data_IF_234861537506
#
_entry.id   IF_234861537506
#
_cell.length_a   1.000
_cell.length_b   1.000
_cell.length_c   1.000
_cell.angle_alpha   90.00
_cell.angle_beta   90.00
_cell.angle_gamma   90.00
#
_symmetry.space_group_name_H-M   'P 1'
#
loop_
_entity.id
_entity.type
_entity.pdbx_description
1 polymer ?
#
# COMPACT_ATOMS: atom_id res chain seq x y z
N UNK A 1 -66.21 53.06 -22.19
CA UNK A 1 -66.64 52.09 -23.24
C UNK A 1 -65.93 50.97 -22.66
N UNK A 2 -66.79 50.10 -22.10
CA UNK A 2 -66.18 48.58 -21.84
C UNK A 2 -66.82 47.58 -22.31
N UNK A 3 -66.47 46.33 -22.22
CA UNK A 3 -66.73 44.95 -22.64
C UNK A 3 -65.72 44.04 -22.86
N UNK A 4 -65.62 42.91 -22.19
CA UNK A 4 -66.51 41.86 -20.98
C UNK A 4 -66.47 40.42 -21.92
N UNK A 5 -66.48 39.21 -21.03
CA UNK A 5 -66.93 38.61 -21.29
C UNK A 5 -65.83 37.11 -22.33
N UNK A 6 -65.53 36.27 -21.16
CA UNK A 6 -65.39 34.95 -21.13
C UNK A 6 -65.87 33.68 -22.33
N UNK A 7 -65.26 32.37 -21.75
CA UNK A 7 -64.88 31.19 -22.48
C UNK A 7 -65.55 30.47 -23.13
N UNK A 8 -65.28 29.89 -23.82
CA UNK A 8 -66.30 28.45 -24.67
C UNK A 8 -65.26 26.70 -24.19
N UNK A 9 -65.96 25.69 -24.03
CA UNK A 9 -65.25 24.62 -23.17
C UNK A 9 -65.33 23.62 -24.43
N UNK A 10 -64.65 22.48 -24.36
CA UNK A 10 -65.19 21.30 -24.97
C UNK A 10 -64.23 20.54 -24.20
N UNK A 11 -64.58 19.18 -22.93
CA UNK A 11 -65.00 18.13 -23.54
C UNK A 11 -64.60 17.16 -23.77
N UNK A 12 -63.90 16.30 -22.41
CA UNK A 12 -63.72 14.79 -22.82
C UNK A 12 -62.97 14.12 -21.92
N UNK A 13 -63.67 13.95 -20.66
CA UNK A 13 -63.85 12.51 -19.37
C UNK A 13 -62.68 11.03 -20.45
N UNK A 14 -62.30 10.26 -20.10
CA UNK A 14 -62.37 9.23 -19.42
C UNK A 14 -61.57 9.03 -18.13
N UNK A 15 -62.24 7.93 -17.48
CA UNK A 15 -61.76 7.66 -15.80
C UNK A 15 -60.39 6.75 -16.09
N UNK A 16 -59.91 6.86 -14.54
CA UNK A 16 -59.71 6.07 -13.62
C UNK A 16 -59.52 4.80 -13.77
N UNK A 17 -58.16 4.19 -12.98
CA UNK A 17 -58.08 3.53 -12.04
C UNK A 17 -56.74 3.27 -11.45
N UNK A 18 -55.98 3.73 -10.08
CA UNK A 18 -54.99 3.45 -9.73
C UNK A 18 -54.43 1.44 -8.70
N UNK A 19 -53.54 1.13 -9.33
CA UNK A 19 -53.52 -0.25 -8.81
C UNK A 19 -52.50 -0.07 -7.86
N UNK A 20 -52.83 -0.72 -6.47
CA UNK A 20 -51.95 -1.22 -5.79
C UNK A 20 -51.53 -2.69 -5.59
N UNK A 21 -50.65 -2.65 -5.89
CA UNK A 21 -49.95 -4.33 -5.21
C UNK A 21 -48.73 -4.50 -4.06
N UNK A 22 -49.53 -5.10 -2.55
CA UNK A 22 -48.45 -5.73 -1.76
C UNK A 22 -47.56 -6.65 -2.36
N UNK A 23 -46.24 -6.11 -2.01
CA UNK A 23 -45.41 -7.70 -1.66
C UNK A 23 -45.02 -7.66 0.05
N UNK A 24 -45.30 -9.34 -0.03
CA UNK A 24 -45.29 -9.54 1.31
C UNK A 24 -43.55 -9.82 1.50
N UNK A 25 -43.41 -9.71 3.26
CA UNK A 25 -42.19 -9.96 4.07
C UNK A 25 -41.65 -11.42 3.61
N UNK A 26 -40.18 -11.58 3.87
CA UNK A 26 -39.67 -13.08 4.85
C UNK A 26 -38.05 -12.20 4.81
N UNK A 27 -38.31 -11.84 6.31
CA UNK A 27 -36.87 -11.99 6.89
C UNK A 27 -35.94 -13.40 7.05
N UNK A 28 -34.43 -13.48 6.81
CA UNK A 28 -33.96 -14.53 6.98
C UNK A 28 -33.54 -15.06 8.99
N UNK A 29 -33.16 -16.19 8.49
CA UNK A 29 -33.67 -16.44 10.78
C UNK A 29 -32.34 -16.12 11.18
N UNK A 30 -32.78 -15.84 12.65
CA UNK A 30 -31.56 -16.12 13.77
C UNK A 30 -31.07 -17.31 13.84
N UNK A 31 -29.95 -17.19 14.08
CA UNK A 31 -28.52 -18.00 14.18
C UNK A 31 -28.72 -18.08 16.10
N UNK A 32 -29.86 -19.23 16.79
CA UNK A 32 -29.65 -19.22 17.87
C UNK A 32 -27.91 -20.25 18.16
N UNK A 33 -26.74 -19.61 18.59
CA UNK A 33 -25.62 -20.93 19.08
C UNK A 33 -26.42 -20.91 20.36
N UNK A 34 -26.44 -22.56 21.03
CA UNK A 34 -26.80 -23.36 21.77
C UNK A 34 -25.46 -23.58 22.68
N UNK A 35 -24.99 -23.03 23.77
CA UNK A 35 -24.05 -23.77 24.42
C UNK A 35 -24.08 -25.22 24.39
N UNK A 36 -23.15 -25.72 24.76
CA UNK A 36 -22.80 -27.08 25.10
C UNK A 36 -21.71 -27.08 25.73
N UNK A 37 -21.40 -27.14 26.86
CA UNK A 37 -20.18 -28.04 27.83
C UNK A 37 -19.98 -29.19 27.14
N UNK A 38 -18.40 -29.68 27.35
CA UNK A 38 -17.87 -30.95 27.33
C UNK A 38 -16.79 -30.70 27.83
N UNK A 39 -16.66 -31.52 28.88
CA UNK A 39 -15.62 -31.49 30.16
C UNK A 39 -13.85 -32.02 29.39
N UNK A 40 -13.27 -31.43 30.30
CA UNK A 40 -11.92 -31.59 30.50
C UNK A 40 -11.59 -33.34 30.52
N UNK A 41 -10.98 -34.17 30.05
CA UNK A 41 -9.74 -34.36 31.06
C UNK A 41 -8.43 -35.26 30.53
N UNK A 42 -7.73 -35.66 30.37
CA UNK A 42 -6.11 -35.47 30.13
C UNK A 42 -4.95 -36.37 29.76
N UNK A 43 -3.74 -36.39 29.30
CA UNK A 43 -2.89 -36.33 29.92
C UNK A 43 -2.30 -37.74 27.99
N UNK A 44 -1.33 -37.18 27.56
CA UNK A 44 -0.62 -38.07 27.40
C UNK A 44 1.22 -38.06 26.73
N UNK A 45 1.55 -37.30 27.56
CA UNK A 45 3.23 -37.20 27.59
C UNK A 45 3.97 -37.79 26.34
N UNK A 46 4.60 -37.18 25.13
CA UNK A 46 5.43 -37.85 24.24
C UNK A 46 6.68 -36.80 24.23
N UNK A 47 7.58 -38.10 25.14
CA UNK A 47 8.72 -37.88 25.54
C UNK A 47 9.44 -37.52 24.27
N UNK A 48 10.08 -36.75 23.97
CA UNK A 48 11.34 -36.60 22.97
C UNK A 48 12.78 -36.92 23.24
N UNK A 49 13.59 -37.40 22.68
CA UNK A 49 14.99 -37.51 23.31
C UNK A 49 15.90 -36.48 22.92
N UNK A 50 16.50 -35.81 23.56
CA UNK A 50 17.55 -35.42 22.70
C UNK A 50 18.97 -36.09 22.47
N UNK A 51 19.40 -35.71 20.99
CA UNK A 51 20.95 -36.69 20.50
C UNK A 51 21.35 -35.56 19.93
N UNK A 52 22.39 -34.75 20.25
CA UNK A 52 24.28 -34.50 20.00
C UNK A 52 24.09 -34.10 18.52
N UNK A 53 25.02 -33.59 18.15
CA UNK A 53 26.24 -33.25 17.50
C UNK A 53 26.56 -34.49 16.44
N UNK A 54 26.67 -34.16 15.10
CA UNK A 54 27.52 -34.50 14.00
C UNK A 54 27.63 -33.97 12.83
N UNK A 55 28.12 -32.99 12.31
CA UNK A 55 29.17 -33.05 11.72
C UNK A 55 28.96 -33.42 10.15
N UNK A 56 29.07 -32.61 9.16
CA UNK A 56 29.03 -32.82 7.62
C UNK A 56 28.74 -33.89 6.83
N UNK A 57 28.03 -33.47 5.75
CA UNK A 57 28.23 -33.65 4.48
C UNK A 57 27.86 -32.69 3.85
N UNK A 58 28.56 -32.25 2.70
CA UNK A 58 28.26 -31.76 1.61
C UNK A 58 26.92 -31.81 0.96
N UNK A 59 25.89 -30.54 0.62
CA UNK A 59 25.26 -30.60 -0.41
C UNK A 59 25.24 -29.49 -1.47
N UNK A 60 26.30 -29.49 -2.02
CA UNK A 60 26.43 -28.72 -3.21
C UNK A 60 25.35 -28.27 -3.91
N UNK A 61 24.58 -27.02 -3.74
CA UNK A 61 24.15 -26.26 -4.70
C UNK A 61 24.99 -25.11 -5.51
N UNK A 62 25.33 -25.64 -7.15
CA UNK A 62 25.25 -24.78 -7.19
C UNK A 62 24.72 -23.62 -8.13
N UNK A 63 24.87 -22.62 -7.31
CA UNK A 63 24.27 -21.14 -7.79
C UNK A 63 25.05 -20.65 -8.22
N UNK A 64 24.99 -20.25 -9.30
CA UNK A 64 26.25 -19.14 -10.00
C UNK A 64 25.86 -17.17 -9.11
N UNK A 65 26.93 -16.97 -8.34
CA UNK A 65 26.75 -16.00 -7.72
C UNK A 65 27.33 -14.87 -9.28
N UNK A 66 26.45 -14.29 -9.56
CA UNK A 66 26.66 -13.08 -10.49
C UNK A 66 26.47 -11.66 -9.67
N UNK A 67 28.31 -11.29 -9.81
CA UNK A 67 28.62 -10.16 -8.59
C UNK A 67 27.34 -8.54 -9.07
N UNK A 68 26.07 -8.72 -8.24
CA UNK A 68 25.50 -7.47 -7.92
C UNK A 68 26.60 -6.69 -6.86
N UNK A 69 26.67 -5.26 -7.49
CA UNK A 69 27.22 -4.51 -7.19
C UNK A 69 26.76 -3.67 -5.53
N UNK A 70 27.35 -3.55 -5.08
CA UNK A 70 26.75 -3.25 -3.36
C UNK A 70 27.59 -2.14 -3.19
N UNK A 71 27.11 -0.95 -3.32
CA UNK A 71 28.06 0.10 -2.82
C UNK A 71 26.79 0.88 -1.75
N UNK A 72 28.06 0.93 -0.36
CA UNK A 72 26.94 1.44 0.96
C UNK A 72 27.61 3.46 0.46
N UNK A 73 26.49 4.32 -0.25
CA UNK A 73 26.30 5.62 0.12
C UNK A 73 25.92 6.29 1.62
N UNK A 74 26.49 7.39 2.01
CA UNK A 74 26.79 7.72 3.02
C UNK A 74 25.52 8.99 3.04
N UNK A 75 24.38 9.00 2.92
CA UNK A 75 23.43 10.59 3.37
C UNK A 75 23.45 10.30 4.75
N UNK A 76 23.46 11.20 5.52
CA UNK A 76 23.36 11.54 6.78
C UNK A 76 22.94 10.24 7.87
N UNK A 77 23.64 10.13 9.38
CA UNK A 77 23.31 9.39 9.72
C UNK A 77 21.83 8.35 10.13
N UNK A 78 21.52 7.78 8.70
CA UNK A 78 20.81 6.00 8.28
C UNK A 78 21.43 5.94 7.10
N UNK A 79 22.01 5.12 7.18
CA UNK A 79 22.71 4.21 5.53
C UNK A 79 21.45 3.80 5.02
N UNK A 80 21.56 4.35 3.80
CA UNK A 80 20.26 4.43 2.85
C UNK A 80 21.37 2.83 2.14
N UNK A 81 20.92 1.92 2.21
CA UNK A 81 21.36 0.51 1.37
C UNK A 81 20.76 1.09 -0.37
N UNK A 82 21.82 1.54 -1.24
CA UNK A 82 21.56 1.31 -2.11
C UNK A 82 21.93 -0.02 -3.45
N UNK A 83 21.14 -0.49 -3.75
CA UNK A 83 20.87 -1.88 -4.75
C UNK A 83 20.95 -1.42 -6.10
N UNK A 84 21.50 -1.99 -7.31
CA UNK A 84 22.16 -2.02 -8.58
C UNK A 84 21.97 -2.81 -9.31
N UNK A 85 20.87 -3.05 -9.87
CA UNK A 85 20.33 -3.96 -11.03
C UNK A 85 20.76 -4.07 -12.53
N UNK A 86 21.05 -5.12 -13.03
CA UNK A 86 22.03 -5.20 -14.51
C UNK A 86 20.15 -4.93 -15.50
N UNK A 87 19.50 -5.43 -14.69
CA UNK A 87 18.05 -5.23 -15.94
C UNK A 87 16.79 -5.01 -14.82
N UNK A 88 16.12 -4.36 -15.21
CA UNK A 88 14.43 -5.14 -14.52
C UNK A 88 14.38 -6.21 -14.04
N UNK A 89 14.25 -7.29 -15.03
CA UNK A 89 13.96 -8.58 -14.21
C UNK A 89 15.28 -8.80 -12.99
N UNK A 90 16.22 -8.56 -12.94
CA UNK A 90 16.70 -8.95 -11.85
C UNK A 90 16.40 -7.91 -10.62
N UNK A 91 15.96 -6.78 -10.73
CA UNK A 91 15.46 -6.03 -9.65
C UNK A 91 14.13 -6.47 -8.97
N UNK A 92 13.04 -6.67 -9.92
CA UNK A 92 11.73 -7.43 -9.44
C UNK A 92 12.54 -8.59 -8.78
N UNK A 93 12.79 -9.80 -9.44
CA UNK A 93 13.42 -10.70 -8.42
C UNK A 93 13.51 -10.69 -6.89
N UNK A 94 14.63 -9.71 -6.82
CA UNK A 94 15.62 -9.47 -6.14
C UNK A 94 14.43 -8.93 -5.06
N UNK A 95 13.09 -7.99 -5.51
CA UNK A 95 12.17 -7.08 -4.47
C UNK A 95 11.60 -7.78 -4.33
N UNK A 96 10.36 -8.84 -4.97
CA UNK A 96 10.06 -10.19 -4.67
C UNK A 96 10.78 -11.13 -3.21
N UNK A 97 11.78 -11.42 -3.16
CA UNK A 97 12.38 -12.17 -2.50
C UNK A 97 12.55 -11.09 -1.22
N UNK A 98 12.74 -9.86 -1.25
CA UNK A 98 13.04 -9.13 0.18
C UNK A 98 11.67 -9.03 0.49
N UNK A 99 10.60 -8.81 -0.18
CA UNK A 99 8.91 -8.89 0.30
C UNK A 99 8.49 -9.95 0.92
N UNK A 100 9.01 -11.08 0.11
CA UNK A 100 8.87 -11.78 1.01
C UNK A 100 9.47 -12.68 1.85
N UNK A 101 10.53 -12.29 2.12
CA UNK A 101 11.38 -12.44 3.67
C UNK A 101 11.33 -11.81 4.82
N UNK A 102 10.71 -10.32 4.33
CA UNK A 102 9.94 -9.55 5.07
C UNK A 102 8.48 -10.08 6.01
N UNK A 103 7.90 -10.58 4.76
CA UNK A 103 6.37 -11.01 4.91
C UNK A 103 6.53 -12.37 5.78
N UNK A 104 7.78 -12.95 6.08
CA UNK A 104 7.71 -14.41 6.80
C UNK A 104 8.17 -14.00 8.03
N UNK A 105 9.09 -13.08 7.82
CA UNK A 105 9.64 -12.65 9.05
C UNK A 105 8.54 -11.97 10.03
N UNK A 106 7.48 -11.00 10.02
CA UNK A 106 6.74 -10.36 10.23
C UNK A 106 5.09 -11.09 10.51
N UNK A 107 5.07 -12.08 9.42
CA UNK A 107 3.87 -13.60 9.89
C UNK A 107 4.13 -14.12 10.93
N UNK A 108 5.64 -15.22 10.92
CA UNK A 108 6.14 -15.50 12.21
C UNK A 108 6.15 -14.61 13.87
N UNK A 109 6.80 -13.03 13.74
CA UNK A 109 6.76 -12.44 15.10
C UNK A 109 5.44 -12.35 15.49
N UNK A 110 4.17 -11.60 14.57
CA UNK A 110 3.05 -11.22 15.30
C UNK A 110 1.56 -11.56 13.88
N UNK A 111 2.01 -12.55 13.78
CA UNK A 111 0.51 -13.51 12.68
C UNK A 111 0.10 -12.36 11.81
N UNK A 112 0.76 -11.65 11.43
CA UNK A 112 0.23 -10.49 10.36
C UNK A 112 1.49 -9.97 9.29
N UNK A 113 1.64 -9.24 8.53
CA UNK A 113 2.41 -8.16 7.59
C UNK A 113 1.40 -7.32 7.15
N UNK A 114 2.05 -6.27 7.38
CA UNK A 114 1.32 -5.02 6.89
C UNK A 114 2.08 -4.35 5.51
N UNK A 115 1.13 -4.35 4.78
CA UNK A 115 2.26 -3.61 3.58
C UNK A 115 1.22 -2.20 3.11
N UNK A 116 2.47 -1.94 2.47
CA UNK A 116 2.10 -0.34 1.57
C UNK A 116 2.67 0.08 0.15
N UNK A 117 1.32 0.28 -0.56
CA UNK A 117 1.44 0.40 -2.03
C UNK A 117 1.77 2.16 -2.23
N UNK A 118 2.77 2.08 -3.09
CA UNK A 118 2.48 3.27 -4.14
C UNK A 118 2.23 3.09 -5.47
N UNK A 119 1.62 3.79 -6.25
CA UNK A 119 1.49 3.59 -7.35
C UNK A 119 2.18 3.79 -8.38
N UNK A 120 2.06 3.59 -10.27
CA UNK A 120 3.06 3.91 -10.80
C UNK A 120 4.20 2.56 -11.26
N UNK A 121 4.85 2.27 -11.76
CA UNK A 121 5.74 1.40 -12.30
C UNK A 121 6.23 -0.10 -11.31
N UNK A 122 6.34 0.99 -10.07
CA UNK A 122 6.58 -0.41 -9.14
C UNK A 122 5.48 -1.33 -8.85
N UNK A 123 3.90 -0.88 -9.51
CA UNK A 123 2.89 -2.45 -8.98
C UNK A 123 3.51 -2.96 -10.29
N UNK A 124 3.80 -3.18 -11.62
CA UNK A 124 4.64 -4.23 -12.18
C UNK A 124 5.57 -4.87 -11.42
N UNK A 125 6.64 -4.05 -11.02
CA UNK A 125 7.75 -5.03 -10.26
C UNK A 125 7.18 -6.24 -9.12
N UNK A 126 6.32 -6.34 -8.66
CA UNK A 126 5.13 -6.89 -7.58
C UNK A 126 4.77 -8.37 -8.43
N UNK A 127 5.22 -8.18 -9.71
CA UNK A 127 4.68 -9.69 -10.79
C UNK A 127 5.41 -10.79 -10.41
N UNK A 128 6.87 -10.28 -9.98
CA UNK A 128 7.72 -11.85 -9.16
C UNK A 128 7.14 -12.36 -8.42
N UNK A 129 6.57 -12.05 -7.64
CA UNK A 129 5.59 -12.27 -6.48
C UNK A 129 4.57 -13.36 -6.66
N UNK A 130 3.90 -13.17 -7.61
CA UNK A 130 3.34 -14.31 -8.53
C UNK A 130 3.46 -15.44 -8.91
N UNK A 131 4.62 -15.45 -8.76
CA UNK A 131 5.47 -17.11 -9.98
C UNK A 131 5.98 -17.40 -8.61
N UNK A 132 6.57 -19.12 -8.93
CA UNK A 132 6.94 -19.69 -7.78
C UNK A 132 8.91 -19.43 -7.50
N UNK A 133 8.76 -19.98 -6.35
CA UNK A 133 7.87 -20.43 -5.05
C UNK A 133 7.22 -19.26 -4.26
N UNK A 134 6.95 -18.23 -4.60
CA UNK A 134 6.22 -17.15 -3.86
C UNK A 134 4.60 -17.02 -3.62
N UNK A 135 4.41 -17.13 -4.92
CA UNK A 135 2.88 -17.34 -5.15
C UNK A 135 2.13 -18.78 -3.72
N UNK A 136 2.63 -19.45 -3.76
CA UNK A 136 2.34 -20.79 -3.12
C UNK A 136 3.28 -20.59 -0.92
N UNK A 137 4.27 -19.55 -1.33
CA UNK A 137 5.32 -20.04 -0.07
C UNK A 137 4.70 -18.43 0.87
N UNK A 138 4.13 -17.46 -0.21
CA UNK A 138 3.76 -16.18 1.26
C UNK A 138 2.41 -16.58 1.71
N UNK A 139 2.41 -16.26 2.76
CA UNK A 139 1.28 -16.36 3.80
C UNK A 139 0.02 -15.11 3.46
N UNK A 140 -0.82 -15.03 2.27
CA UNK A 140 -1.36 -14.24 1.79
C UNK A 140 -2.57 -13.81 2.55
N UNK A 141 -3.22 -14.78 3.67
CA UNK A 141 -3.94 -14.37 4.14
C UNK A 141 -3.48 -13.63 5.65
N UNK A 142 -2.42 -13.23 5.45
CA UNK A 142 -1.95 -12.48 7.01
C UNK A 142 -1.34 -11.51 6.02
N UNK A 143 -1.40 -10.77 4.86
CA UNK A 143 -1.66 -9.47 4.26
C UNK A 143 -2.18 -8.83 4.75
N UNK A 144 -2.20 -7.34 5.28
CA UNK A 144 -2.84 -6.04 5.52
C UNK A 144 -2.23 -4.97 4.16
N UNK A 145 -2.84 -4.85 3.22
CA UNK A 145 -2.49 -3.67 1.95
C UNK A 145 -3.30 -2.45 2.59
N UNK A 146 -2.64 -1.47 2.18
CA UNK A 146 -2.60 -0.44 2.27
C UNK A 146 -2.23 0.71 0.97
N UNK A 147 -2.56 2.28 1.02
CA UNK A 147 -1.99 2.84 -0.19
C UNK A 147 -0.85 4.17 0.68
N UNK A 148 0.21 4.56 -0.16
CA UNK A 148 0.91 5.81 0.56
C UNK A 148 -0.05 6.98 -0.08
N UNK A 149 -0.81 6.90 -1.52
CA UNK A 149 -1.32 8.24 -2.35
C UNK A 149 -2.72 7.30 -2.47
N UNK A 150 -3.37 7.90 -3.08
CA UNK A 150 -4.61 7.65 -4.16
C UNK A 150 -4.67 8.63 -5.18
N UNK A 151 -5.44 8.54 -6.41
CA UNK A 151 -6.08 10.19 -6.54
C UNK A 151 -7.75 9.51 -6.57
N UNK A 152 -8.10 10.77 -6.43
CA UNK A 152 -9.42 11.16 -6.11
C UNK A 152 -10.26 11.22 -6.91
N UNK A 153 -10.31 9.82 -7.63
CA UNK A 153 -11.21 9.09 -8.80
C UNK A 153 -11.64 7.87 -8.72
N UNK A 154 -12.85 7.47 -9.18
CA UNK A 154 -13.65 6.18 -8.98
C UNK A 154 -12.22 4.75 -9.36
N UNK A 155 -12.66 4.25 -8.58
CA UNK A 155 -11.56 3.08 -8.60
C UNK A 155 -11.59 2.08 -9.39
N UNK A 156 -12.61 2.52 -10.40
CA UNK A 156 -12.12 1.98 -11.75
C UNK A 156 -11.60 2.43 -12.76
N UNK A 157 -11.65 3.54 -12.23
CA UNK A 157 -11.18 4.93 -13.27
C UNK A 157 -9.34 4.67 -13.42
N UNK A 158 -8.62 4.78 -14.81
CA UNK A 158 -7.41 4.44 -14.86
C UNK A 158 -6.32 5.16 -14.79
N UNK A 159 -6.17 5.62 -14.09
CA UNK A 159 -5.55 6.57 -12.86
C UNK A 159 -5.63 6.35 -11.50
N UNK A 160 -6.19 4.99 -11.40
CA UNK A 160 -6.46 4.67 -9.85
C UNK A 160 -5.96 3.82 -9.17
N UNK A 161 -4.73 3.79 -8.40
CA UNK A 161 -3.81 3.52 -7.69
C UNK A 161 -4.20 2.18 -7.33
N UNK A 162 -5.27 1.82 -6.98
CA UNK A 162 -6.37 0.68 -6.44
C UNK A 162 -6.55 -0.44 -8.03
N UNK A 163 -7.22 0.36 -8.94
CA UNK A 163 -7.02 -0.25 -9.96
C UNK A 163 -5.26 -1.24 -10.83
N UNK A 164 -5.03 0.05 -10.74
CA UNK A 164 -3.60 -0.37 -11.12
C UNK A 164 -2.77 -1.89 -10.23
N UNK A 165 -2.69 -1.72 -9.06
CA UNK A 165 -3.20 -2.77 -7.89
C UNK A 165 -3.69 -3.84 -7.91
N UNK A 166 -4.73 -3.62 -8.21
CA UNK A 166 -5.96 -5.07 -8.49
C UNK A 166 -6.07 -5.83 -9.74
N UNK A 167 -5.65 -5.12 -10.54
CA UNK A 167 -5.47 -5.67 -11.76
C UNK A 167 -4.02 -6.36 -12.45
N UNK A 168 -3.23 -5.70 -11.84
CA UNK A 168 -1.95 -5.75 -12.17
C UNK A 168 -1.48 -6.99 -10.72
N UNK A 169 -2.09 -7.31 -9.54
CA UNK A 169 -1.28 -7.55 -8.20
C UNK A 169 -2.37 -8.72 -7.77
N UNK A 170 -3.31 -7.67 -6.84
CA UNK A 170 -4.39 -8.33 -6.11
C UNK A 170 -5.27 -9.39 -6.66
N UNK A 171 -5.71 -9.16 -7.79
CA UNK A 171 -6.82 -10.59 -7.98
C UNK A 171 -6.07 -11.31 -8.67
N UNK A 172 -4.85 -11.47 -8.06
CA UNK A 172 -4.38 -13.33 -9.08
C UNK A 172 -3.78 -13.78 -7.51
N UNK A 173 -4.15 -13.18 -6.34
CA UNK A 173 -3.16 -14.13 -5.22
C UNK A 173 -4.83 -13.84 -3.96
N UNK A 174 -4.55 -15.19 -2.82
CA UNK A 174 -5.85 -15.65 -2.18
C UNK A 174 -5.47 -14.62 -0.73
N UNK A 175 -5.78 -13.13 -1.32
CA UNK A 175 -5.87 -12.35 0.20
C UNK A 175 -7.24 -11.97 0.31
N UNK A 176 -7.85 -12.14 1.81
CA UNK A 176 -9.16 -11.81 2.02
C UNK A 176 -9.46 -10.28 1.70
N UNK A 177 -10.48 -10.13 1.02
CA UNK A 177 -10.76 -8.65 1.27
C UNK A 177 -10.87 -7.33 2.10
N UNK A 178 -10.87 -8.48 3.25
CA UNK A 178 -11.31 -7.30 4.25
C UNK A 178 -10.15 -6.63 4.95
N UNK A 179 -8.57 -7.18 4.20
CA UNK A 179 -6.96 -6.93 4.21
C UNK A 179 -6.86 -6.18 3.80
N UNK A 180 -8.19 -5.40 2.39
CA UNK A 180 -7.15 -4.58 1.50
C UNK A 180 -8.34 -2.86 2.02
N UNK A 181 -7.29 -1.75 2.51
CA UNK A 181 -7.79 -0.90 2.88
C UNK A 181 -7.59 0.07 1.81
N UNK A 182 -8.36 0.07 0.74
CA UNK A 182 -8.14 0.88 -0.55
C UNK A 182 -8.88 2.64 -0.10
N UNK A 183 -8.61 3.61 -0.47
CA UNK A 183 -9.14 5.01 -0.13
C UNK A 183 -10.77 4.92 -0.79
N UNK A 184 -11.30 5.80 -0.03
CA UNK A 184 -13.24 5.67 -0.33
C UNK A 184 -13.20 6.74 -1.67
N UNK A 185 -13.13 5.84 -2.93
CA UNK A 185 -13.78 6.87 -3.99
C UNK A 185 -15.20 7.28 -4.07
N UNK A 186 -15.85 7.20 -3.10
CA UNK A 186 -17.14 7.95 -2.95
C UNK A 186 -17.17 9.13 -2.46
N UNK A 187 -15.93 9.62 -1.85
CA UNK A 187 -15.67 11.15 -0.68
C UNK A 187 -14.94 11.83 -1.69
N UNK A 188 -15.38 13.03 -1.35
CA UNK A 188 -14.45 14.16 -1.89
C UNK A 188 -13.03 14.12 -1.24
N UNK A 189 -12.26 14.83 -1.35
CA UNK A 189 -11.21 15.12 -1.36
C UNK A 189 -10.46 15.11 0.16
N UNK A 190 -11.58 16.28 0.80
CA UNK A 190 -11.43 16.03 2.23
C UNK A 190 -11.72 14.69 3.09
N UNK A 191 -12.99 14.48 2.80
CA UNK A 191 -13.94 13.19 3.42
C UNK A 191 -12.95 12.04 3.17
N UNK A 192 -12.13 11.69 1.92
CA UNK A 192 -11.62 10.70 2.09
C UNK A 192 -10.27 10.09 2.83
N UNK A 193 -9.45 12.01 2.85
CA UNK A 193 -8.31 11.68 3.72
C UNK A 193 -8.72 11.43 4.85
N UNK A 194 -10.09 12.28 5.50
CA UNK A 194 -10.61 12.20 6.83
C UNK A 194 -10.59 10.72 7.07
N UNK A 195 -11.86 10.08 6.34
CA UNK A 195 -11.99 8.42 6.80
C UNK A 195 -10.69 7.74 6.54
N UNK A 196 -9.72 7.80 5.56
CA UNK A 196 -8.67 6.98 5.85
C UNK A 196 -8.07 7.23 6.71
N UNK A 197 -7.63 8.34 7.44
CA UNK A 197 -7.24 8.59 8.64
C UNK A 197 -7.46 7.99 9.49
N UNK A 198 -8.82 8.32 10.11
CA UNK A 198 -9.52 7.60 10.95
C UNK A 198 -9.65 5.60 11.04
N UNK A 199 -9.61 5.63 9.19
CA UNK A 199 -9.44 3.94 9.62
C UNK A 199 -8.19 3.58 9.86
N UNK A 200 -6.81 4.32 9.84
CA UNK A 200 -5.83 3.98 9.92
C UNK A 200 -5.36 3.80 11.74
N UNK A 201 -6.16 5.02 12.29
CA UNK A 201 -6.21 4.87 13.99
C UNK A 201 -7.36 3.76 14.43
N UNK A 202 -8.19 3.64 14.05
CA UNK A 202 -8.81 2.47 14.06
C UNK A 202 -7.91 0.98 14.35
N UNK A 203 -7.36 1.16 12.93
CA UNK A 203 -6.40 -0.22 13.10
C UNK A 203 -5.17 -0.02 13.75
N UNK A 204 -4.88 0.64 13.85
CA UNK A 204 -3.89 1.05 15.49
C UNK A 204 -4.35 0.40 16.55
N UNK A 205 -5.50 1.16 16.82
CA UNK A 205 -6.49 0.78 18.17
C UNK A 205 -6.67 -0.65 18.26
N UNK A 206 -7.10 -1.58 17.28
CA UNK A 206 -7.27 -2.88 17.11
C UNK A 206 -5.96 -3.63 16.88
N UNK A 207 -4.89 -3.17 17.05
CA UNK A 207 -3.58 -3.57 16.78
C UNK A 207 -3.22 -4.89 15.44
N UNK A 208 -4.25 -4.19 14.77
CA UNK A 208 -3.79 -4.64 13.19
C UNK A 208 -2.22 -3.89 12.54
N UNK A 209 -2.45 -2.51 12.98
CA UNK A 209 -1.30 -2.01 12.35
C UNK A 209 -0.33 -1.60 14.13
N UNK A 210 0.95 -1.81 13.99
CA UNK A 210 1.63 -1.18 15.09
C UNK A 210 1.74 0.04 15.57
N UNK A 211 2.33 0.60 16.40
CA UNK A 211 2.53 1.86 16.82
C UNK A 211 3.61 1.88 16.43
N UNK A 212 4.36 3.66 16.45
CA UNK A 212 6.42 2.92 16.25
C UNK A 212 5.82 3.56 18.04
N UNK A 213 7.19 3.45 18.68
CA UNK A 213 7.38 3.24 20.16
C UNK A 213 7.87 5.17 20.36
N UNK A 214 9.00 5.42 18.89
CA UNK A 214 10.14 6.54 18.73
C UNK A 214 9.37 8.18 18.46
N UNK A 215 7.81 7.26 17.73
CA UNK A 215 7.34 8.81 17.16
C UNK A 215 5.53 8.72 17.37
N UNK A 216 5.34 7.56 17.83
CA UNK A 216 3.60 7.58 18.08
C UNK A 216 2.72 7.53 16.56
N UNK A 217 3.43 7.52 15.75
CA UNK A 217 2.38 7.23 14.64
C UNK A 217 2.35 5.57 14.13
N UNK A 218 1.36 5.31 13.14
CA UNK A 218 1.24 3.89 12.78
C UNK A 218 3.12 3.53 12.13
N UNK A 219 3.16 2.45 12.78
CA UNK A 219 4.21 1.66 11.50
C UNK A 219 3.50 0.45 11.36
N UNK A 220 4.20 0.84 9.60
CA UNK A 220 4.06 -0.62 8.87
C UNK A 220 5.44 -1.10 8.71
N UNK A 221 5.03 -2.43 8.44
CA UNK A 221 6.38 -3.37 8.05
C UNK A 221 6.79 -2.97 6.92
N UNK A 222 6.27 -2.73 5.87
CA UNK A 222 7.15 -2.67 4.53
C UNK A 222 6.31 -1.31 3.92
N UNK A 223 6.91 -0.01 3.59
CA UNK A 223 6.38 0.70 2.80
C UNK A 223 6.94 0.48 1.38
N UNK A 224 6.39 -0.08 0.12
CA UNK A 224 6.98 0.07 -1.17
C UNK A 224 6.65 1.47 -1.87
N UNK A 225 7.62 2.17 -1.97
CA UNK A 225 7.54 3.79 -2.39
C UNK A 225 8.20 3.36 -3.54
N UNK A 226 7.65 4.18 -5.15
CA UNK A 226 7.98 4.86 -6.24
C UNK A 226 8.65 6.14 -5.80
N UNK A 227 8.82 6.52 -7.11
CA UNK A 227 9.50 7.69 -7.25
C UNK A 227 9.67 8.82 -8.41
N UNK A 228 8.88 9.63 -8.08
CA UNK A 228 9.14 10.85 -9.49
C UNK A 228 9.91 10.64 -10.18
N UNK A 229 10.15 11.70 -11.43
CA UNK A 229 11.54 12.03 -12.48
C UNK A 229 11.87 13.15 -11.86
N UNK A 230 11.12 14.14 -10.64
CA UNK A 230 11.28 15.42 -9.99
C UNK A 230 11.40 14.60 -8.44
N UNK A 231 11.76 13.76 -8.34
CA UNK A 231 11.80 13.01 -7.09
C UNK A 231 10.40 12.97 -5.75
N UNK A 232 9.32 13.69 -6.23
CA UNK A 232 7.70 13.28 -5.44
C UNK A 232 8.26 11.85 -4.97
N UNK A 233 7.52 11.45 -4.03
CA UNK A 233 6.71 10.11 -3.39
C UNK A 233 5.61 10.13 -2.79
N UNK A 234 4.91 9.41 -3.03
CA UNK A 234 3.33 9.55 -2.60
C UNK A 234 2.95 10.76 -3.10
N UNK A 235 1.92 11.74 -3.44
CA UNK A 235 1.52 13.21 -3.40
C UNK A 235 2.24 13.95 -2.70
N UNK A 236 3.42 13.84 -2.42
CA UNK A 236 4.18 14.80 -1.66
C UNK A 236 5.47 15.73 -2.71
N UNK A 237 5.00 17.08 -3.06
CA UNK A 237 5.43 17.40 -4.04
C UNK A 237 6.60 18.69 -3.26
N UNK A 238 7.76 18.89 -3.77
CA UNK A 238 8.85 19.82 -3.85
C UNK A 238 8.28 21.32 -3.56
N UNK A 239 8.71 21.80 -2.90
CA UNK A 239 7.99 23.03 -2.33
C UNK A 239 6.37 22.98 -1.76
N UNK A 240 5.80 21.98 -1.59
CA UNK A 240 4.29 22.24 -1.56
C UNK A 240 4.53 22.22 -0.21
N UNK A 241 3.01 23.12 0.75
CA UNK A 241 3.15 23.03 2.18
C UNK A 241 2.59 21.63 2.83
N UNK A 242 2.25 20.66 2.67
CA UNK A 242 2.32 18.92 3.16
C UNK A 242 3.81 18.33 3.39
N UNK A 243 4.61 18.95 3.00
CA UNK A 243 6.14 18.44 3.68
C UNK A 243 6.19 19.17 4.91
N UNK A 244 5.06 20.13 5.44
CA UNK A 244 5.23 20.31 6.80
C UNK A 244 3.92 20.01 7.51
N UNK A 245 3.11 19.19 7.00
CA UNK A 245 2.30 18.20 7.90
C UNK A 245 2.92 17.61 8.74
N UNK A 246 2.64 17.55 10.19
CA UNK A 246 3.48 16.57 11.33
C UNK A 246 2.57 16.32 12.40
N UNK A 247 1.05 16.42 11.57
CA UNK A 247 -0.28 15.88 12.83
C UNK A 247 -1.39 14.83 12.02
N UNK A 248 -1.82 14.83 11.06
CA UNK A 248 -2.76 14.20 10.34
C UNK A 248 -1.71 13.00 10.07
N UNK A 249 -2.33 11.54 9.60
CA UNK A 249 -1.84 10.11 9.55
C UNK A 249 -1.45 10.41 7.80
N UNK A 250 -3.09 10.39 7.49
CA UNK A 250 -2.99 10.87 5.81
C UNK A 250 -3.96 12.43 6.15
N UNK A 251 -3.95 12.79 4.57
CA UNK A 251 -4.04 14.09 4.39
C UNK A 251 -4.38 14.30 2.83
N UNK A 252 -4.87 15.34 2.38
CA UNK A 252 -5.07 15.54 0.89
C UNK A 252 -4.56 16.86 0.49
N UNK A 253 -4.37 16.63 -1.09
CA UNK A 253 -4.20 17.60 -1.71
C UNK A 253 -4.67 17.93 -2.81
N UNK A 254 -4.85 19.22 -3.28
CA UNK A 254 -6.39 19.56 -4.52
C UNK A 254 -5.42 20.16 -5.92
N UNK A 255 -4.19 20.80 -5.74
CA UNK A 255 -3.15 21.26 -6.93
C UNK A 255 -2.28 20.66 -6.57
N UNK A 256 -2.35 19.68 -6.99
CA UNK A 256 -0.80 18.50 -7.45
C UNK A 256 -0.73 19.23 -8.49
N UNK A 257 0.74 19.38 -9.08
CA UNK A 257 1.35 19.93 -10.26
C UNK A 257 1.38 18.82 -11.15
N UNK A 258 1.06 17.59 -10.96
CA UNK A 258 0.53 16.29 -11.97
C UNK A 258 -1.06 15.92 -12.21
N UNK A 259 -1.73 15.48 -13.45
CA UNK A 259 -3.22 15.31 -13.02
C UNK A 259 -2.78 14.04 -12.36
N UNK A 260 -4.30 13.58 -12.45
CA UNK A 260 -5.29 14.69 -11.38
C UNK A 260 -4.69 15.43 -10.51
N UNK A 261 -5.39 16.55 -10.30
CA UNK A 261 -5.02 17.40 -9.27
C UNK A 261 -5.01 17.06 -7.51
N UNK A 262 -6.45 16.45 -7.82
CA UNK A 262 -7.25 15.98 -6.10
C UNK A 262 -6.31 14.58 -5.95
N UNK A 263 -5.75 14.68 -5.00
CA UNK A 263 -4.91 13.23 -4.39
C UNK A 263 -5.12 12.85 -2.57
N UNK A 264 -5.16 11.43 -2.47
CA UNK A 264 -5.38 11.57 -1.21
C UNK A 264 -3.27 10.85 -0.95
N UNK A 265 -2.37 11.28 0.15
CA UNK A 265 -1.57 11.05 0.78
C UNK A 265 -1.43 10.60 1.78
N UNK A 266 -0.52 9.53 2.43
CA UNK A 266 0.15 9.66 3.50
C UNK A 266 1.31 10.79 3.68
N UNK A 267 1.35 11.24 5.46
CA UNK A 267 2.49 12.23 5.48
C UNK A 267 3.40 11.79 5.84
N UNK A 268 4.88 12.67 5.91
CA UNK A 268 5.93 12.16 5.88
C UNK A 268 6.58 11.85 7.47
N UNK A 269 5.52 11.77 8.38
CA UNK A 269 6.05 11.37 9.95
C UNK A 269 5.25 10.33 9.75
N UNK A 270 4.57 9.85 8.73
CA UNK A 270 3.73 8.15 8.83
C UNK A 270 4.71 7.37 7.83
N UNK A 271 4.94 7.86 6.58
CA UNK A 271 6.32 7.23 5.90
C UNK A 271 7.12 6.91 6.91
N UNK A 272 7.80 7.68 7.88
CA UNK A 272 8.97 7.60 8.37
C UNK A 272 8.79 6.76 9.38
N UNK A 273 7.83 6.29 10.24
CA UNK A 273 7.70 5.93 10.97
C UNK A 273 7.60 4.35 10.59
N UNK A 274 7.94 3.92 9.61
CA UNK A 274 7.36 2.65 8.70
C UNK A 274 8.83 1.95 9.26
N UNK A 275 8.87 0.41 9.38
CA UNK A 275 9.98 -0.37 9.75
C UNK A 275 10.60 -0.42 8.65
N UNK A 276 10.31 -0.68 7.36
CA UNK A 276 11.19 -0.90 6.23
C UNK A 276 10.68 0.33 5.29
N UNK A 277 11.72 0.68 4.59
CA UNK A 277 10.75 1.65 3.31
C UNK A 277 11.77 0.92 2.23
N UNK A 278 10.90 0.24 1.06
CA UNK A 278 11.80 -0.05 -0.44
C UNK A 278 11.96 1.09 -1.15
N UNK A 279 12.56 2.09 -1.84
CA UNK A 279 12.23 2.83 -2.96
C UNK A 279 12.88 2.05 -4.10
N UNK A 280 11.47 1.79 -5.17
CA UNK A 280 11.55 0.88 -6.44
C UNK A 280 11.81 1.84 -6.87
N UNK A 281 12.74 2.21 -8.07
CA UNK A 281 12.32 3.33 -9.14
C UNK A 281 13.81 3.01 -9.98
N UNK A 282 12.95 1.98 -11.39
CA UNK A 282 13.45 1.30 -12.37
C UNK A 282 12.97 2.59 -13.35
N UNK A 283 14.13 2.50 -14.09
CA UNK A 283 13.76 3.56 -15.55
C UNK A 283 15.28 4.63 -15.74
N UNK A 284 15.39 4.77 -16.66
CA UNK A 284 16.44 6.13 -16.99
C UNK A 284 15.46 7.78 -16.70
N UNK A 285 14.44 7.80 -17.07
CA UNK A 285 13.33 8.93 -16.38
C UNK A 285 13.63 9.70 -15.25
N UNK A 286 14.72 8.61 -14.10
CA UNK A 286 14.43 9.16 -13.06
C UNK A 286 16.05 9.39 -12.46
N UNK A 287 16.84 8.92 -13.10
CA UNK A 287 18.62 9.07 -13.20
C UNK A 287 18.89 10.56 -12.68
N UNK A 288 18.29 11.46 -12.93
CA UNK A 288 18.61 12.93 -12.53
C UNK A 288 17.87 13.04 -10.78
N UNK A 289 16.80 12.56 -10.88
CA UNK A 289 16.36 12.76 -9.45
C UNK A 289 16.89 11.42 -8.44
N UNK A 290 17.11 10.74 -8.81
CA UNK A 290 18.26 9.33 -8.26
C UNK A 290 19.63 9.52 -7.59
N UNK A 291 20.07 10.84 -8.80
CA UNK A 291 21.99 11.21 -8.31
C UNK A 291 21.12 12.54 -7.61
N UNK A 292 20.40 12.96 -7.70
CA UNK A 292 20.28 14.72 -6.86
C UNK A 292 19.65 14.03 -5.68
N UNK A 293 19.01 12.89 -5.10
CA UNK A 293 18.97 12.45 -4.23
C UNK A 293 19.96 11.99 -2.91
N UNK A 294 20.68 11.00 -3.87
CA UNK A 294 21.59 9.99 -2.95
C UNK A 294 23.18 11.17 -2.73
N UNK A 295 23.48 11.83 -3.90
CA UNK A 295 24.67 12.98 -3.57
C UNK A 295 24.25 14.42 -2.87
N UNK A 296 23.27 14.06 -2.42
CA UNK A 296 22.80 15.58 -1.77
C UNK A 296 23.24 16.49 -3.10
N UNK A 297 21.64 17.12 -2.83
CA UNK A 297 21.78 18.58 -3.81
C UNK A 297 22.25 19.63 -3.45
N UNK A 298 23.13 19.81 -4.82
CA UNK A 298 23.69 21.49 -4.39
C UNK A 298 22.50 22.33 -4.44
N UNK A 299 21.22 22.53 -5.06
CA UNK A 299 20.14 23.23 -5.07
C UNK A 299 19.46 23.64 -3.94
N UNK A 300 18.70 24.86 -3.56
CA UNK A 300 18.41 25.13 -2.72
C UNK A 300 17.02 24.40 -2.28
N UNK A 301 16.27 23.82 -2.93
CA UNK A 301 15.16 23.15 -2.38
C UNK A 301 15.40 21.32 -2.47
N UNK A 302 15.24 20.98 -1.31
CA UNK A 302 15.26 19.60 -1.19
C UNK A 302 14.58 18.51 -1.56
N UNK A 303 14.60 17.56 -2.98
CA UNK A 303 13.61 16.71 -3.13
C UNK A 303 12.88 16.16 -1.75
N UNK A 304 11.27 15.42 -1.89
CA UNK A 304 10.56 15.34 -0.91
C UNK A 304 10.98 13.85 -0.69
N UNK A 305 11.61 12.91 -1.69
CA UNK A 305 12.48 11.75 -1.42
C UNK A 305 13.74 11.80 -0.70
N UNK A 306 14.11 13.01 -0.03
CA UNK A 306 15.28 12.93 0.53
C UNK A 306 14.86 13.07 2.25
N UNK A 307 13.69 13.65 2.25
CA UNK A 307 12.88 13.76 3.33
C UNK A 307 12.14 11.97 3.61
N UNK A 308 12.47 11.64 3.53
CA UNK A 308 12.43 10.09 3.26
C UNK A 308 13.52 9.34 3.98
N UNK A 309 13.17 9.23 5.34
CA UNK A 309 14.32 8.91 6.21
C UNK A 309 13.77 7.84 7.42
N UNK A 310 12.93 6.47 6.77
CA UNK A 310 12.28 5.73 8.13
C UNK A 310 13.72 5.56 9.54
N UNK A 311 12.55 5.28 10.24
CA UNK A 311 12.69 4.83 11.53
C UNK A 311 13.80 2.92 11.51
N UNK A 312 13.17 2.70 10.60
CA UNK A 312 14.24 1.45 10.45
C UNK A 312 15.23 1.41 8.91
N UNK A 313 14.54 0.18 8.61
CA UNK A 313 15.53 0.39 7.06
C UNK A 313 14.96 1.06 5.80
N UNK A 314 16.04 1.80 5.21
CA UNK A 314 15.71 2.47 3.59
C UNK A 314 16.89 1.65 2.67
N UNK A 315 15.87 1.10 1.65
CA UNK A 315 16.66 0.59 0.58
C UNK A 315 16.15 1.04 -0.44
N UNK A 316 17.30 1.25 -1.31
CA UNK A 316 16.85 1.74 -3.23
C UNK A 316 16.90 0.74 -3.73
N UNK A 317 16.07 0.52 -4.57
CA UNK A 317 16.28 -1.15 -5.83
C UNK A 317 16.07 0.05 -7.22
N UNK A 318 17.54 -0.16 -7.84
CA UNK A 318 17.64 0.77 -8.90
C UNK A 318 18.01 -0.45 -9.69
N UNK A 319 17.71 -0.22 -11.24
CA UNK A 319 18.15 -0.54 -12.38
C UNK A 319 19.21 0.15 -12.78
N UNK A 320 19.82 -0.34 -13.88
CA UNK A 320 20.97 0.35 -14.39
C UNK A 320 20.54 1.99 -15.03
N UNK A 321 19.18 1.88 -15.53
CA UNK A 321 18.40 3.05 -16.11
C UNK A 321 18.56 3.76 -15.31
N UNK A 322 17.97 3.49 -13.84
CA UNK A 322 17.84 4.74 -12.65
C UNK A 322 19.19 5.21 -12.30
N UNK A 323 19.97 4.19 -12.36
CA UNK A 323 21.40 4.21 -11.71
C UNK A 323 22.33 5.25 -12.42
N UNK A 324 21.99 5.53 -13.64
CA UNK A 324 22.57 5.59 -15.29
C UNK A 324 23.07 7.15 -15.54
N UNK A 325 23.41 7.73 -13.92
CA UNK A 325 24.37 9.14 -13.55
C UNK A 325 24.88 9.26 -12.42
N UNK A 326 24.78 7.99 -11.70
CA UNK A 326 25.60 7.70 -9.90
C UNK A 326 27.09 7.86 -9.92
#
# INVERSE_FOLDING_TARGET
>A
MPTALSPCLLSGNVHVVPTQFHLLRQSPPFFRLSFHSFFATPLSSRVYPKSSSLTGKDIRIFGSWKKTSMSDFVAGEMKAKVQVFDSEEELKGSLAKYTADLSEKFCRERGSFSVVFSGGSLIKCLGKLLEPPYIDSVYWSKWHVFWADERVVPKDHPDSNYLLAYDSFLSKIPIPAGNVYAINDALSAEGAADDYDTCLKHLVNTNIVCTSEASGFPQFDLMLLGMGPDGHVASLFSGHPLLQEKEKWATFIKDSPKPPPERITLTLPVINSSANIALVVPGASKADAVYSALRGSQNAVSLPVQMVLPEGQLVWFLDKGAASKL
#
